data_IF_964429191314
#
_entry.id   IF_964429191314
#
_cell.length_a   1.000
_cell.length_b   1.000
_cell.length_c   1.000
_cell.angle_alpha   90.00
_cell.angle_beta   90.00
_cell.angle_gamma   90.00
#
_symmetry.space_group_name_H-M   'P 1'
#
loop_
_entity.id
_entity.type
_entity.pdbx_description
1 polymer ?
#
# COMPACT_ATOMS: atom_id res chain seq x y z
N UNK A 1 -24.02 -44.19 -26.62
CA UNK A 1 -24.55 -42.63 -27.16
C UNK A 1 -23.98 -41.64 -26.84
N UNK A 2 -22.66 -41.73 -28.21
CA UNK A 2 -22.29 -41.93 -28.98
C UNK A 2 -23.07 -41.47 -30.43
N UNK A 3 -23.14 -40.01 -30.90
CA UNK A 3 -23.59 -40.03 -32.02
C UNK A 3 -23.43 -38.36 -32.54
N UNK A 4 -22.51 -37.62 -33.19
CA UNK A 4 -21.83 -38.04 -34.33
C UNK A 4 -22.49 -37.02 -35.62
N UNK A 5 -22.43 -35.99 -35.66
CA UNK A 5 -22.43 -35.20 -36.98
C UNK A 5 -21.79 -34.07 -36.97
N UNK A 6 -20.41 -33.67 -37.71
CA UNK A 6 -20.56 -32.94 -39.16
C UNK A 6 -20.53 -31.81 -39.12
N UNK A 7 -19.21 -31.07 -38.93
CA UNK A 7 -19.25 -30.61 -40.62
C UNK A 7 -17.59 -29.76 -40.44
N UNK A 8 -16.96 -30.30 -41.81
CA UNK A 8 -16.01 -30.20 -42.48
C UNK A 8 -15.67 -28.73 -42.93
N UNK A 9 -14.33 -28.15 -42.68
CA UNK A 9 -13.30 -27.95 -43.69
C UNK A 9 -13.84 -26.32 -44.44
N UNK A 10 -12.73 -25.51 -45.00
CA UNK A 10 -11.82 -25.15 -44.97
C UNK A 10 -11.42 -24.07 -45.62
N UNK A 11 -10.01 -23.37 -45.12
CA UNK A 11 -9.35 -22.44 -45.48
C UNK A 11 -9.58 -21.08 -45.65
N UNK A 12 -9.09 -19.80 -44.91
CA UNK A 12 -7.66 -19.17 -45.98
C UNK A 12 -8.73 -17.66 -45.60
N UNK A 13 -7.63 -16.48 -45.73
CA UNK A 13 -6.45 -16.24 -45.91
C UNK A 13 -6.07 -15.09 -44.83
N UNK A 14 -5.06 -14.86 -44.88
CA UNK A 14 -4.27 -13.84 -44.03
C UNK A 14 -4.35 -12.15 -44.06
N UNK A 15 -3.94 -11.51 -43.00
CA UNK A 15 -2.86 -10.34 -43.32
C UNK A 15 -2.04 -10.08 -42.10
N UNK A 16 -0.61 -9.65 -42.49
CA UNK A 16 0.25 -8.78 -41.54
C UNK A 16 1.04 -7.70 -42.63
N UNK A 17 1.27 -6.58 -41.87
CA UNK A 17 2.31 -6.67 -41.07
C UNK A 17 1.70 -5.20 -39.61
N UNK A 18 2.46 -4.69 -38.98
CA UNK A 18 3.24 -3.76 -38.27
C UNK A 18 3.45 -2.76 -39.61
N UNK A 19 3.73 -0.91 -38.88
CA UNK A 19 4.52 0.01 -39.18
C UNK A 19 5.94 -0.48 -39.79
N UNK A 20 6.75 0.03 -40.57
CA UNK A 20 7.08 1.81 -39.82
C UNK A 20 7.22 2.63 -41.16
N UNK A 21 7.36 3.61 -40.34
CA UNK A 21 8.03 4.96 -41.33
C UNK A 21 9.21 5.01 -41.80
N UNK A 22 9.75 5.32 -43.07
CA UNK A 22 10.98 5.88 -43.26
C UNK A 22 10.69 6.85 -44.95
N UNK A 23 11.57 7.57 -45.46
CA UNK A 23 12.02 8.21 -46.47
C UNK A 23 10.72 8.83 -47.47
N UNK A 24 10.78 10.47 -47.04
CA UNK A 24 10.46 11.43 -48.45
C UNK A 24 11.64 11.46 -49.41
N UNK A 25 11.11 12.03 -50.61
CA UNK A 25 11.72 12.49 -51.52
C UNK A 25 11.14 12.10 -52.59
N UNK A 26 11.58 13.05 -53.75
CA UNK A 26 11.90 12.38 -55.25
C UNK A 26 10.62 12.07 -55.98
N UNK A 27 9.91 12.70 -56.48
CA UNK A 27 9.41 12.75 -58.47
C UNK A 27 8.33 13.84 -58.68
N UNK A 28 9.13 14.72 -59.69
CA UNK A 28 8.59 15.77 -60.01
C UNK A 28 7.60 15.16 -61.46
N UNK A 29 6.41 15.69 -61.82
CA UNK A 29 5.55 15.95 -62.90
C UNK A 29 5.71 15.66 -63.87
N UNK A 30 5.62 15.08 -65.14
CA UNK A 30 6.00 15.32 -66.39
C UNK A 30 4.38 15.66 -67.20
N UNK A 31 5.09 16.96 -68.13
CA UNK A 31 3.55 17.86 -68.28
C UNK A 31 2.57 16.97 -69.32
N UNK A 32 1.23 17.81 -69.49
CA UNK A 32 0.41 17.93 -70.36
C UNK A 32 0.71 17.71 -71.82
N UNK A 33 -0.23 16.97 -72.06
CA UNK A 33 -0.21 16.92 -73.78
C UNK A 33 -2.07 16.77 -73.97
N UNK A 34 -2.48 17.12 -74.78
CA UNK A 34 -4.15 17.48 -74.59
C UNK A 34 -4.15 16.12 -76.17
N UNK A 35 -4.99 15.16 -76.48
CA UNK A 35 -5.93 15.25 -76.92
C UNK A 35 -7.15 14.60 -76.80
N UNK A 36 -8.38 15.15 -77.69
CA UNK A 36 -9.58 15.07 -77.27
C UNK A 36 -9.49 13.25 -77.99
N UNK A 37 -10.96 12.94 -77.12
CA UNK A 37 -12.06 11.76 -77.74
C UNK A 37 -13.07 12.31 -76.83
N UNK A 38 -14.52 12.51 -77.54
CA UNK A 38 -15.79 12.83 -77.20
C UNK A 38 -16.26 11.16 -77.17
N UNK A 39 -16.89 10.50 -76.08
CA UNK A 39 -17.83 9.56 -75.73
C UNK A 39 -18.88 9.66 -74.88
N UNK A 40 -20.07 9.18 -74.94
CA UNK A 40 -21.12 10.16 -74.90
C UNK A 40 -22.09 9.66 -73.26
N UNK A 41 -22.64 10.65 -72.92
CA UNK A 41 -23.30 11.37 -71.55
C UNK A 41 -24.38 10.05 -71.78
N UNK A 42 -24.40 9.12 -70.90
CA UNK A 42 -25.16 7.89 -70.40
C UNK A 42 -25.79 8.68 -69.06
N UNK A 43 -26.79 9.34 -69.10
CA UNK A 43 -27.78 9.75 -67.84
C UNK A 43 -28.09 8.47 -66.92
N UNK A 44 -27.40 7.90 -66.03
CA UNK A 44 -28.16 7.37 -65.24
C UNK A 44 -28.57 8.58 -64.16
N UNK A 45 -30.12 8.17 -64.14
CA UNK A 45 -30.46 8.87 -63.42
C UNK A 45 -30.22 8.19 -62.15
N UNK A 46 -29.26 8.90 -61.11
CA UNK A 46 -29.14 8.93 -59.80
C UNK A 46 -30.58 8.74 -58.76
N UNK A 47 -31.49 7.93 -58.51
CA UNK A 47 -32.18 8.36 -57.46
C UNK A 47 -31.75 9.09 -56.15
N UNK A 48 -32.33 9.99 -56.04
CA UNK A 48 -31.78 10.59 -55.22
C UNK A 48 -32.17 9.75 -53.62
N UNK A 49 -31.27 9.69 -53.18
CA UNK A 49 -30.96 9.56 -51.90
C UNK A 49 -31.25 10.29 -50.94
N UNK A 50 -32.83 10.17 -50.03
CA UNK A 50 -33.07 10.71 -49.91
C UNK A 50 -32.69 11.08 -48.20
N UNK A 51 -31.97 12.25 -47.45
CA UNK A 51 -31.02 12.71 -47.02
C UNK A 51 -32.29 12.58 -45.58
N UNK A 52 -31.65 11.29 -44.66
CA UNK A 52 -32.14 11.40 -43.57
C UNK A 52 -32.44 12.64 -42.48
N UNK A 53 -33.33 12.95 -42.40
CA UNK A 53 -33.48 14.38 -42.36
C UNK A 53 -33.92 14.29 -40.31
N UNK A 54 -32.33 14.41 -40.14
CA UNK A 54 -32.05 14.57 -38.38
C UNK A 54 -33.08 16.27 -38.00
N UNK A 55 -34.11 15.99 -36.71
CA UNK A 55 -34.52 16.98 -36.57
C UNK A 55 -33.59 18.02 -35.78
N UNK A 56 -33.79 19.31 -36.25
CA UNK A 56 -32.94 20.52 -35.50
C UNK A 56 -32.95 20.75 -34.06
N UNK A 57 -33.61 19.94 -33.18
CA UNK A 57 -33.75 20.18 -32.11
C UNK A 57 -32.63 18.81 -31.24
N UNK A 58 -32.51 17.69 -32.13
CA UNK A 58 -31.34 16.53 -32.02
C UNK A 58 -29.78 17.30 -31.74
N UNK A 59 -30.09 17.89 -33.12
CA UNK A 59 -28.86 18.96 -33.49
C UNK A 59 -28.20 19.78 -32.51
N UNK A 60 -29.18 20.25 -31.76
CA UNK A 60 -28.63 21.58 -31.02
C UNK A 60 -28.68 20.61 -29.40
N UNK A 61 -29.27 19.75 -29.14
CA UNK A 61 -28.26 19.00 -28.45
C UNK A 61 -27.44 18.63 -28.00
N UNK A 62 -26.83 17.49 -29.08
CA UNK A 62 -25.12 17.39 -29.80
C UNK A 62 -24.68 18.41 -29.73
N UNK A 63 -25.25 19.07 -30.09
CA UNK A 63 -23.86 20.72 -29.90
C UNK A 63 -23.64 20.94 -28.40
N UNK A 64 -24.71 20.98 -27.88
CA UNK A 64 -24.57 21.51 -26.38
C UNK A 64 -23.98 20.38 -25.28
N UNK A 65 -24.04 18.69 -25.47
CA UNK A 65 -23.76 18.06 -24.82
C UNK A 65 -21.79 18.19 -25.42
N UNK A 66 -21.43 18.05 -26.88
CA UNK A 66 -20.04 17.92 -27.44
C UNK A 66 -19.75 19.43 -26.85
N UNK A 67 -20.24 20.65 -26.88
CA UNK A 67 -19.47 21.36 -25.54
C UNK A 67 -19.41 20.94 -24.40
N UNK A 68 -20.14 20.91 -23.26
CA UNK A 68 -20.05 20.74 -22.17
C UNK A 68 -19.30 19.54 -21.66
N UNK A 69 -19.13 18.37 -22.79
CA UNK A 69 -18.00 17.31 -22.79
C UNK A 69 -16.98 18.00 -22.89
N UNK A 70 -16.42 19.07 -24.15
CA UNK A 70 -15.35 19.75 -23.78
C UNK A 70 -14.72 20.63 -22.56
N UNK A 71 -15.81 21.31 -22.31
CA UNK A 71 -15.66 22.31 -20.96
C UNK A 71 -15.23 21.25 -20.00
N UNK A 72 -15.86 20.47 -19.31
CA UNK A 72 -15.61 19.41 -18.45
C UNK A 72 -14.32 18.66 -18.87
N UNK A 73 -13.95 18.39 -19.97
CA UNK A 73 -13.03 18.16 -20.12
C UNK A 73 -11.56 18.92 -19.89
N UNK A 74 -11.57 20.29 -20.21
CA UNK A 74 -10.64 21.32 -19.93
C UNK A 74 -10.66 21.57 -18.45
N UNK A 75 -12.04 21.81 -17.73
CA UNK A 75 -11.70 22.23 -16.49
C UNK A 75 -11.16 20.90 -15.58
N UNK A 76 -11.39 19.76 -15.89
CA UNK A 76 -10.44 18.11 -15.47
C UNK A 76 -9.07 18.68 -15.76
N UNK A 77 -8.68 18.82 -16.95
CA UNK A 77 -7.56 18.95 -17.34
C UNK A 77 -6.64 20.58 -16.49
N UNK A 78 -7.44 21.52 -16.34
CA UNK A 78 -6.90 22.56 -15.41
C UNK A 78 -6.91 22.09 -13.67
N UNK A 79 -7.94 21.39 -13.49
CA UNK A 79 -8.14 20.39 -12.17
C UNK A 79 -6.76 19.74 -11.96
N UNK A 80 -6.19 19.03 -13.04
CA UNK A 80 -5.31 18.03 -12.63
C UNK A 80 -3.88 18.73 -12.77
N UNK A 81 -3.74 19.77 -13.89
CA UNK A 81 -2.53 20.55 -13.62
C UNK A 81 -2.32 21.08 -12.35
N UNK A 82 -3.44 21.78 -12.23
CA UNK A 82 -3.20 22.51 -10.49
C UNK A 82 -3.12 21.83 -9.14
N UNK A 83 -3.57 20.47 -9.13
CA UNK A 83 -3.46 19.49 -8.24
C UNK A 83 -1.49 18.67 -8.33
N UNK A 84 -1.34 18.56 -9.63
CA UNK A 84 -0.19 18.31 -9.88
C UNK A 84 0.98 19.18 -9.43
N UNK A 85 0.39 20.77 -9.68
CA UNK A 85 1.85 21.61 -9.26
C UNK A 85 1.73 21.61 -7.63
N UNK A 86 1.06 21.32 -6.98
CA UNK A 86 0.30 21.43 -5.64
C UNK A 86 1.25 20.21 -4.75
N UNK A 87 0.72 19.11 -5.65
CA UNK A 87 1.53 17.76 -5.56
C UNK A 87 2.99 18.08 -5.65
N UNK A 88 3.72 18.54 -6.54
CA UNK A 88 5.12 18.82 -6.68
C UNK A 88 5.32 19.84 -5.61
N UNK A 89 4.78 20.67 -5.11
CA UNK A 89 5.58 22.10 -3.70
C UNK A 89 5.14 21.06 -2.35
N UNK A 90 4.60 20.09 -2.18
CA UNK A 90 4.72 19.54 -0.57
C UNK A 90 6.05 18.50 -0.84
N UNK A 91 6.71 18.58 0.16
CA UNK A 91 8.04 17.69 0.33
C UNK A 91 8.24 16.33 0.36
N UNK A 92 7.70 15.77 -0.49
CA UNK A 92 7.24 14.55 -1.03
C UNK A 92 9.03 13.65 -0.45
N UNK A 93 9.54 12.94 0.15
CA UNK A 93 10.35 12.66 0.66
C UNK A 93 10.02 11.01 -0.48
N UNK A 94 11.28 10.78 -1.01
CA UNK A 94 11.35 9.40 -2.06
C UNK A 94 11.29 8.40 -1.05
N UNK A 95 11.23 7.67 -1.09
CA UNK A 95 11.61 5.64 -0.94
C UNK A 95 13.11 5.54 -0.71
N UNK A 96 13.78 5.84 -1.55
CA UNK A 96 15.21 5.81 -1.75
C UNK A 96 16.09 6.90 -0.51
N UNK A 97 15.33 7.60 0.09
CA UNK A 97 15.56 8.47 1.44
C UNK A 97 15.82 7.82 2.46
N UNK A 98 14.28 7.48 2.49
CA UNK A 98 14.29 6.19 3.51
C UNK A 98 14.81 4.52 3.37
N UNK A 99 15.33 4.08 2.54
CA UNK A 99 16.03 3.10 2.02
C UNK A 99 17.31 3.20 2.72
N UNK A 100 18.13 4.77 2.18
CA UNK A 100 19.48 5.25 2.19
C UNK A 100 19.40 5.19 3.60
N UNK A 101 18.45 5.77 4.64
CA UNK A 101 18.59 5.91 5.69
C UNK A 101 18.97 5.28 6.76
N UNK A 102 17.57 3.69 6.10
CA UNK A 102 17.58 2.60 6.80
C UNK A 102 19.05 2.32 6.49
N UNK A 103 19.53 1.83 5.65
CA UNK A 103 20.92 1.42 5.57
C UNK A 103 22.05 2.17 6.15
N UNK A 104 21.84 3.36 6.29
CA UNK A 104 23.17 4.20 7.09
C UNK A 104 22.60 3.54 8.36
N UNK A 105 22.04 3.81 9.20
CA UNK A 105 21.55 3.45 10.50
C UNK A 105 21.87 2.31 10.55
N UNK A 106 21.49 0.78 10.19
CA UNK A 106 21.95 -0.11 9.91
C UNK A 106 23.69 -0.56 10.25
N UNK A 107 24.00 0.61 9.27
CA UNK A 107 25.63 0.45 9.38
C UNK A 107 26.43 0.91 10.25
N UNK A 108 26.02 2.22 10.72
CA UNK A 108 26.10 2.93 12.40
C UNK A 108 25.63 1.99 13.48
N UNK A 109 24.96 1.52 13.55
CA UNK A 109 24.56 0.31 14.75
C UNK A 109 25.41 -1.19 14.36
N UNK A 110 25.94 -1.35 13.37
CA UNK A 110 27.01 -2.31 13.32
C UNK A 110 27.74 -1.67 13.45
N UNK A 111 28.50 -0.44 13.68
CA UNK A 111 29.77 0.05 13.65
C UNK A 111 30.04 0.56 15.15
N UNK A 112 28.92 0.70 15.95
CA UNK A 112 28.79 0.98 16.93
C UNK A 112 28.88 -0.38 18.05
N UNK A 113 28.33 -1.54 17.36
CA UNK A 113 28.59 -2.69 17.64
C UNK A 113 30.01 -3.32 18.35
N UNK A 114 30.13 -3.17 17.09
CA UNK A 114 32.21 -3.53 16.89
C UNK A 114 32.51 -2.53 17.82
N UNK A 115 33.00 -1.05 17.73
CA UNK A 115 33.41 -0.42 18.37
C UNK A 115 33.07 -0.55 19.76
N UNK A 116 32.03 -0.83 20.92
CA UNK A 116 31.88 -1.26 21.59
C UNK A 116 32.19 -2.67 21.88
N UNK A 117 32.52 -3.45 21.30
CA UNK A 117 33.17 -4.98 21.30
C UNK A 117 34.67 -4.35 21.57
N UNK A 118 35.21 -3.97 20.99
CA UNK A 118 36.72 -3.57 20.91
C UNK A 118 36.74 -2.78 22.00
N UNK A 119 36.12 -2.55 22.49
CA UNK A 119 35.73 -1.41 24.10
C UNK A 119 35.98 -2.38 25.03
N UNK A 120 35.10 -3.33 25.32
CA UNK A 120 34.81 -4.80 26.20
C UNK A 120 36.08 -5.40 26.36
N UNK A 121 36.93 -5.48 25.52
CA UNK A 121 38.52 -5.96 25.60
C UNK A 121 39.53 -5.50 25.99
N UNK A 122 39.44 -3.69 26.02
CA UNK A 122 40.46 -3.10 26.19
C UNK A 122 39.75 -1.85 27.47
N UNK A 123 40.34 -1.92 28.76
CA UNK A 123 40.28 -1.43 29.98
C UNK A 123 40.16 0.14 29.76
N UNK A 124 38.43 0.64 29.30
CA UNK A 124 37.83 2.01 29.35
C UNK A 124 37.01 2.41 30.27
N UNK A 125 37.54 3.10 30.99
CA UNK A 125 36.42 3.35 31.83
C UNK A 125 35.58 4.60 31.85
N UNK A 126 34.71 4.50 29.90
CA UNK A 126 33.74 5.43 30.58
C UNK A 126 32.08 4.87 30.06
N UNK A 127 31.10 5.48 30.83
CA UNK A 127 29.83 4.69 30.70
C UNK A 127 29.87 4.85 29.42
N UNK A 128 29.14 3.62 29.04
CA UNK A 128 28.25 3.75 27.89
C UNK A 128 26.92 4.72 28.25
N UNK A 129 26.72 5.82 27.18
CA UNK A 129 25.59 5.70 26.34
C UNK A 129 25.16 5.00 25.86
N UNK A 130 24.43 4.35 26.80
CA UNK A 130 23.01 3.60 26.65
C UNK A 130 22.15 4.21 26.81
N UNK A 131 21.65 5.43 25.73
CA UNK A 131 20.70 6.60 25.44
C UNK A 131 19.79 5.91 25.21
N UNK A 132 18.78 5.76 26.56
CA UNK A 132 17.40 4.87 26.49
C UNK A 132 16.95 5.55 25.31
N UNK A 133 16.65 5.05 24.19
CA UNK A 133 15.85 5.41 23.13
C UNK A 133 14.25 6.30 23.77
N UNK A 134 14.18 7.38 23.73
CA UNK A 134 13.20 8.34 24.20
C UNK A 134 11.75 7.84 23.79
N UNK A 135 11.90 7.02 22.40
CA UNK A 135 10.36 6.71 21.78
C UNK A 135 10.36 5.11 20.87
N UNK A 136 9.99 4.22 21.87
CA UNK A 136 10.12 3.06 21.46
C UNK A 136 8.73 2.24 21.27
N UNK A 137 8.66 2.16 19.95
CA UNK A 137 7.48 1.16 19.08
C UNK A 137 7.73 0.07 19.79
N UNK A 138 6.17 -0.28 20.77
CA UNK A 138 6.40 -2.04 20.64
C UNK A 138 5.01 -2.68 19.78
N UNK A 139 5.30 -3.71 19.09
CA UNK A 139 4.12 -4.51 18.34
C UNK A 139 3.49 -5.13 19.74
N UNK A 140 2.47 -5.38 20.63
CA UNK A 140 1.52 -5.82 21.12
C UNK A 140 0.76 -6.86 20.44
N UNK A 141 1.07 -8.33 21.03
CA UNK A 141 0.06 -9.13 19.89
C UNK A 141 -0.77 -9.91 21.36
N UNK A 142 -2.24 -9.92 21.58
CA UNK A 142 -2.61 -10.86 22.31
C UNK A 142 -2.61 -12.15 21.80
N UNK A 143 -2.07 -12.90 23.26
CA UNK A 143 -1.51 -14.91 22.67
C UNK A 143 -2.77 -15.18 23.68
N UNK A 144 -3.31 -15.51 24.19
CA UNK A 144 -4.36 -15.91 25.44
C UNK A 144 -5.79 -15.58 25.18
N UNK A 145 -6.59 -16.20 25.51
CA UNK A 145 -8.14 -15.97 25.54
C UNK A 145 -8.85 -15.21 26.97
N UNK A 146 -9.65 -14.59 26.57
CA UNK A 146 -10.66 -13.60 27.98
C UNK A 146 -11.91 -13.96 28.45
N UNK A 147 -12.18 -15.57 28.20
CA UNK A 147 -12.85 -15.83 28.86
C UNK A 147 -12.55 -15.97 30.45
N UNK A 148 -13.46 -15.38 31.30
CA UNK A 148 -13.18 -15.72 33.00
C UNK A 148 -12.51 -14.95 33.70
N UNK A 149 -12.07 -13.80 33.39
CA UNK A 149 -10.93 -13.00 33.11
C UNK A 149 -11.70 -11.23 33.70
N UNK A 150 -10.72 -11.10 35.07
CA UNK A 150 -11.06 -10.21 36.47
C UNK A 150 -11.16 -8.73 34.99
N UNK A 151 -12.80 -8.10 35.10
CA UNK A 151 -13.19 -6.81 33.94
C UNK A 151 -12.47 -5.73 34.42
N UNK A 152 -11.30 -5.53 35.02
CA UNK A 152 -10.03 -4.51 35.00
C UNK A 152 -9.49 -4.81 33.44
N UNK A 153 -8.46 -6.29 33.71
CA UNK A 153 -7.34 -6.59 33.11
C UNK A 153 -8.78 -6.61 30.99
N UNK A 154 -10.03 -7.27 31.12
CA UNK A 154 -10.90 -7.10 29.85
C UNK A 154 -11.03 -5.59 29.76
N UNK A 155 -11.04 -5.04 30.43
CA UNK A 155 -11.46 -2.87 30.46
C UNK A 155 -9.81 -2.53 29.26
N UNK A 156 -8.87 -2.94 30.10
CA UNK A 156 -7.12 -2.98 29.46
C UNK A 156 -7.02 -3.21 28.12
N UNK A 157 -7.27 -4.40 27.90
CA UNK A 157 -6.99 -5.00 26.61
C UNK A 157 -8.23 -4.70 25.44
N UNK A 158 -9.26 -3.66 26.13
CA UNK A 158 -10.25 -3.22 25.38
C UNK A 158 -9.49 -1.57 24.95
N UNK A 159 -8.96 -1.01 25.68
CA UNK A 159 -8.19 0.50 25.55
C UNK A 159 -7.25 0.64 24.81
N UNK A 160 -6.62 -1.51 25.15
CA UNK A 160 -5.42 -1.55 23.86
C UNK A 160 -6.15 -1.53 22.85
N UNK A 161 -7.07 -1.95 22.03
CA UNK A 161 -7.67 -2.44 21.19
C UNK A 161 -7.18 -3.80 20.49
N UNK A 162 -6.66 -4.95 21.71
CA UNK A 162 -7.24 -5.66 21.48
C UNK A 162 -7.87 -7.14 22.15
N UNK A 163 -9.28 -6.95 21.32
CA UNK A 163 -10.43 -7.18 21.74
C UNK A 163 -10.70 -8.61 21.51
N UNK A 164 -10.13 -9.32 20.45
CA UNK A 164 -10.11 -10.88 20.10
C UNK A 164 -8.93 -11.46 20.05
N UNK A 165 -9.23 -12.73 19.87
CA UNK A 165 -7.77 -13.65 19.89
C UNK A 165 -6.90 -13.12 19.05
N UNK A 166 -5.03 -13.40 19.05
CA UNK A 166 -4.18 -13.13 17.79
C UNK A 166 -4.56 -11.85 17.10
N UNK A 167 -4.89 -10.83 17.77
CA UNK A 167 -5.00 -9.68 17.29
C UNK A 167 -3.76 -8.91 17.50
N UNK A 168 -2.94 -7.68 16.69
CA UNK A 168 -1.69 -7.68 16.99
C UNK A 168 -1.95 -5.85 16.56
N UNK A 169 -1.54 -4.84 17.80
CA UNK A 169 -1.21 -3.63 17.54
C UNK A 169 -0.33 -2.67 17.86
N UNK A 170 0.14 -1.53 17.05
CA UNK A 170 1.55 -1.15 16.85
C UNK A 170 1.15 0.40 18.14
N UNK A 171 1.93 0.14 19.67
CA UNK A 171 1.74 1.28 20.33
C UNK A 171 2.93 1.91 20.78
N UNK A 172 3.17 2.80 20.80
CA UNK A 172 3.82 3.76 21.30
C UNK A 172 4.04 3.78 22.99
N UNK A 173 5.11 3.43 23.36
CA UNK A 173 6.02 3.50 25.20
C UNK A 173 5.89 4.31 26.07
N UNK A 174 4.69 4.94 26.22
CA UNK A 174 4.44 6.08 27.14
C UNK A 174 4.53 5.45 28.46
N UNK A 175 4.91 6.68 29.36
CA UNK A 175 4.37 5.65 31.07
C UNK A 175 2.99 5.02 31.40
N UNK A 176 2.07 5.57 30.64
CA UNK A 176 0.62 5.16 30.96
C UNK A 176 0.41 3.43 30.31
N UNK A 177 1.13 3.72 29.04
CA UNK A 177 1.06 2.35 28.09
C UNK A 177 1.91 1.19 28.96
N UNK A 178 2.58 1.54 29.64
CA UNK A 178 3.57 1.08 30.63
C UNK A 178 3.10 0.23 31.55
N UNK A 179 2.52 1.14 32.48
CA UNK A 179 1.27 0.45 33.37
C UNK A 179 0.17 0.08 33.24
N UNK A 180 -0.17 0.15 31.80
CA UNK A 180 -1.40 -0.84 31.06
C UNK A 180 -0.66 -2.27 31.10
N UNK A 181 0.38 -2.38 30.06
CA UNK A 181 1.37 -3.58 29.89
C UNK A 181 1.57 -4.49 31.03
N UNK A 182 1.92 -4.15 32.20
CA UNK A 182 1.91 -4.79 33.10
C UNK A 182 0.81 -4.95 33.96
N UNK A 183 -0.29 -4.59 33.76
CA UNK A 183 -1.36 -5.55 34.02
C UNK A 183 -2.21 -6.57 33.54
N UNK A 184 -1.99 -6.77 32.24
CA UNK A 184 -2.49 -6.96 30.55
C UNK A 184 -1.13 -8.19 30.69
N UNK A 185 0.06 -8.23 30.92
CA UNK A 185 1.20 -8.45 30.78
C UNK A 185 0.99 -10.20 30.71
N UNK A 186 0.16 -11.11 31.53
CA UNK A 186 0.16 -12.70 31.43
C UNK A 186 -0.79 -12.93 30.32
N UNK A 187 -1.83 -12.38 29.41
CA UNK A 187 -2.02 -12.20 27.65
C UNK A 187 -1.95 -11.91 26.61
N UNK A 188 -0.91 -11.12 26.74
CA UNK A 188 -0.15 -10.84 25.44
C UNK A 188 1.36 -11.01 25.33
N UNK A 189 2.13 -11.12 24.35
CA UNK A 189 3.32 -10.75 23.92
C UNK A 189 3.50 -9.68 23.34
N UNK A 190 4.60 -8.78 23.67
CA UNK A 190 5.42 -7.82 22.73
C UNK A 190 6.53 -7.44 23.12
N UNK A 191 6.76 -6.63 21.80
CA UNK A 191 8.68 -6.62 21.94
C UNK A 191 8.58 -5.12 20.77
N UNK A 192 9.96 -4.79 20.17
CA UNK A 192 10.50 -3.92 19.27
C UNK A 192 10.19 -4.77 17.77
N UNK A 193 9.44 -3.82 17.13
CA UNK A 193 9.46 -4.40 15.77
C UNK A 193 10.21 -4.46 14.51
N UNK A 194 10.94 -5.01 13.99
CA UNK A 194 11.77 -5.23 12.44
C UNK A 194 10.73 -4.41 11.65
N UNK A 195 11.33 -3.40 10.57
CA UNK A 195 11.31 -2.51 9.52
C UNK A 195 10.70 -3.46 8.97
N UNK A 196 10.82 -4.65 8.46
CA UNK A 196 10.34 -5.89 7.62
C UNK A 196 8.84 -6.27 8.15
N UNK A 197 8.98 -6.75 9.39
CA UNK A 197 7.42 -6.87 10.00
C UNK A 197 6.58 -5.96 10.36
N UNK A 198 7.22 -4.68 10.31
CA UNK A 198 5.93 -3.39 10.12
C UNK A 198 5.66 -3.59 8.63
N UNK A 199 6.10 -3.36 7.62
CA UNK A 199 5.95 -3.27 6.05
C UNK A 199 5.18 -4.94 5.85
N UNK A 200 5.57 -6.13 6.44
CA UNK A 200 4.93 -7.01 6.10
C UNK A 200 2.99 -7.05 6.72
N UNK A 201 3.15 -6.60 8.07
CA UNK A 201 1.60 -6.04 8.73
C UNK A 201 0.66 -5.24 8.34
N UNK A 202 1.50 -4.28 7.69
CA UNK A 202 0.81 -3.09 6.86
C UNK A 202 -0.03 -3.58 5.15
N UNK A 203 1.25 -4.18 4.71
CA UNK A 203 0.79 -4.67 3.70
C UNK A 203 0.15 -5.99 3.29
N UNK A 204 -0.24 -6.52 3.95
CA UNK A 204 -0.57 -8.46 3.87
C UNK A 204 -1.71 -8.39 4.73
N UNK A 205 -1.83 -7.27 5.88
CA UNK A 205 -2.92 -7.24 6.73
C UNK A 205 -3.29 -5.61 7.13
N UNK A 206 -2.84 -4.90 6.63
CA UNK A 206 -3.58 -3.48 7.10
C UNK A 206 -4.58 -3.44 6.47
N UNK A 207 -6.04 -3.09 7.49
CA UNK A 207 -7.67 -2.55 7.14
C UNK A 207 -7.41 -1.63 7.73
N UNK A 208 -8.66 -0.88 7.07
CA UNK A 208 -8.66 0.84 7.40
C UNK A 208 -10.46 0.59 8.04
N UNK A 209 -11.01 1.44 8.65
CA UNK A 209 -12.22 1.67 8.89
C UNK A 209 -12.51 3.09 8.02
N UNK A 210 -13.61 3.02 6.69
CA UNK A 210 -13.77 3.81 5.83
C UNK A 210 -15.11 3.50 5.53
N UNK A 211 -15.93 5.07 5.97
CA UNK A 211 -17.62 4.84 6.04
C UNK A 211 -18.18 3.54 7.02
N UNK A 212 -17.62 3.58 8.10
CA UNK A 212 -18.02 2.05 8.83
C UNK A 212 -17.67 0.62 8.08
N UNK A 213 -17.53 0.70 7.07
CA UNK A 213 -16.88 -0.55 6.13
C UNK A 213 -15.21 -0.77 6.22
N UNK A 214 -15.16 -2.06 6.67
CA UNK A 214 -13.55 -2.64 6.47
C UNK A 214 -13.12 -2.77 5.55
N UNK A 215 -11.97 -1.59 5.27
CA UNK A 215 -11.22 -1.77 3.58
C UNK A 215 -9.79 -2.04 3.81
N UNK A 216 -9.49 -3.05 2.72
CA UNK A 216 -7.85 -3.42 2.46
C UNK A 216 -7.50 -1.39 2.45
N UNK A 217 -5.82 -1.65 2.64
CA UNK A 217 -4.67 -0.82 2.44
C UNK A 217 -4.15 -1.12 0.78
N UNK A 218 -5.10 -0.78 -0.34
CA UNK A 218 -4.50 -0.87 -1.64
C UNK A 218 -3.91 -0.06 -2.27
N UNK A 219 -4.63 1.52 -2.02
CA UNK A 219 -4.26 2.16 -3.04
C UNK A 219 -3.65 3.43 -2.07
N UNK A 220 -3.23 4.32 -2.46
CA UNK A 220 -2.08 5.56 -1.61
C UNK A 220 -2.87 7.09 -1.61
N UNK A 221 -4.38 6.77 -2.49
CA UNK A 221 -5.30 7.87 -3.09
C UNK A 221 -5.71 7.59 -1.61
N UNK A 222 -6.08 6.63 -0.95
CA UNK A 222 -6.99 6.64 0.18
C UNK A 222 -6.32 6.89 1.88
N UNK A 223 -4.76 6.68 1.58
CA UNK A 223 -4.20 7.22 2.33
C UNK A 223 -3.75 8.87 2.60
N UNK A 224 -3.46 9.64 1.30
CA UNK A 224 -3.53 10.85 0.74
C UNK A 224 -4.52 11.52 1.20
N UNK A 225 -6.34 10.87 0.88
CA UNK A 225 -7.10 11.14 1.86
C UNK A 225 -7.53 11.48 3.46
N UNK A 226 -6.97 10.52 3.95
CA UNK A 226 -7.30 10.60 5.25
C UNK A 226 -5.81 10.70 5.58
N UNK A 227 -4.94 10.82 5.66
CA UNK A 227 -3.70 11.10 6.55
C UNK A 227 -2.95 12.64 5.79
N UNK A 228 -3.13 13.58 4.59
CA UNK A 228 -2.54 14.39 3.72
C UNK A 228 -2.26 15.32 4.52
N UNK A 229 -3.35 15.58 5.22
CA UNK A 229 -2.96 17.27 6.60
C UNK A 229 -2.07 16.68 7.38
N UNK A 230 -1.49 15.56 7.62
CA UNK A 230 -0.13 15.05 8.69
C UNK A 230 1.09 15.09 7.68
N UNK A 231 0.85 15.16 6.28
CA UNK A 231 2.03 15.04 5.18
C UNK A 231 2.21 13.62 4.88
N UNK A 232 1.41 12.82 5.12
CA UNK A 232 1.55 11.47 4.92
C UNK A 232 0.91 10.87 3.56
N UNK A 233 1.49 10.46 2.74
CA UNK A 233 1.10 10.15 1.15
C UNK A 233 1.07 9.12 0.75
N UNK A 234 1.55 8.34 1.57
CA UNK A 234 1.67 6.59 0.76
C UNK A 234 2.11 5.76 2.36
N UNK A 235 2.33 4.51 1.63
CA UNK A 235 1.75 3.51 2.61
C UNK A 235 3.71 3.33 3.60
N UNK A 236 4.57 3.59 2.46
CA UNK A 236 5.85 3.74 2.98
C UNK A 236 6.19 5.09 3.74
N UNK A 237 5.77 6.42 3.60
CA UNK A 237 5.72 7.07 4.58
C UNK A 237 4.80 6.61 6.02
N UNK A 238 3.91 5.74 6.17
CA UNK A 238 3.08 5.10 7.05
C UNK A 238 4.54 4.00 7.70
N UNK A 239 5.25 3.54 6.98
CA UNK A 239 5.74 2.32 7.87
C UNK A 239 6.72 3.07 8.29
N UNK A 240 7.46 4.37 7.98
CA UNK A 240 8.47 5.23 7.88
C UNK A 240 8.04 5.89 9.62
N UNK A 241 7.06 6.16 9.72
CA UNK A 241 6.21 6.98 10.91
C UNK A 241 5.89 5.77 11.90
N UNK A 242 5.56 4.56 11.51
CA UNK A 242 5.55 3.29 12.81
C UNK A 242 6.81 3.16 13.08
N UNK A 243 8.01 2.98 12.19
CA UNK A 243 9.06 2.46 12.90
C UNK A 243 10.10 3.35 13.51
N UNK A 244 9.98 4.45 13.26
CA UNK A 244 10.81 5.84 14.28
C UNK A 244 9.93 6.20 14.87
N UNK A 245 8.84 5.88 15.27
CA UNK A 245 8.17 6.83 16.28
C UNK A 245 8.22 8.21 16.17
N UNK A 246 7.34 8.48 14.77
CA UNK A 246 7.36 9.93 14.31
C UNK A 246 6.22 10.90 15.20
N UNK A 247 6.16 11.97 14.96
CA UNK A 247 5.10 12.65 16.15
C UNK A 247 3.49 12.69 15.73
N UNK A 248 3.25 12.02 14.25
CA UNK A 248 2.01 11.59 13.78
C UNK A 248 1.39 10.02 13.87
N UNK A 249 2.49 9.31 14.80
CA UNK A 249 2.26 8.22 15.02
C UNK A 249 1.03 7.39 15.36
N UNK A 250 0.55 8.37 16.70
CA UNK A 250 -0.98 8.59 17.05
C UNK A 250 -2.08 8.20 15.61
N UNK A 251 -1.77 9.15 15.06
CA UNK A 251 -2.82 9.63 13.96
C UNK A 251 -2.95 8.24 12.69
N UNK A 252 -1.70 7.82 12.48
CA UNK A 252 -1.11 6.56 11.92
C UNK A 252 -2.04 5.09 12.42
N UNK A 253 -1.82 5.24 13.66
CA UNK A 253 -2.34 4.32 14.83
C UNK A 253 -3.52 4.04 14.92
N UNK A 254 -4.39 4.98 14.89
CA UNK A 254 -5.25 4.91 14.73
C UNK A 254 -6.46 4.58 13.47
N UNK A 255 -5.68 5.31 12.34
CA UNK A 255 -6.17 4.70 11.07
C UNK A 255 -6.47 3.33 10.79
N UNK A 256 -4.92 2.47 11.20
CA UNK A 256 -5.31 1.36 10.83
C UNK A 256 -6.06 0.72 12.02
N UNK A 257 -6.47 -0.58 11.53
CA UNK A 257 -7.34 -1.52 12.40
C UNK A 257 -6.47 -2.78 12.96
N UNK A 258 -6.72 -2.96 14.01
CA UNK A 258 -5.86 -4.25 14.70
C UNK A 258 -5.91 -5.35 13.92
N UNK A 259 -4.48 -5.35 13.85
CA UNK A 259 -3.79 -6.44 12.91
C UNK A 259 -4.53 -8.09 13.17
N UNK A 260 -5.51 -8.54 12.15
CA UNK A 260 -5.95 -9.65 12.08
C UNK A 260 -4.87 -10.68 12.35
N UNK A 261 -4.27 -11.97 12.85
CA UNK A 261 -3.14 -12.42 12.84
C UNK A 261 -3.89 -14.22 12.51
N UNK A 262 -3.02 -15.17 12.00
CA UNK A 262 -3.55 -16.56 12.31
C UNK A 262 -2.78 -17.17 13.45
N UNK A 263 -3.57 -18.44 14.08
CA UNK A 263 -2.95 -19.12 14.98
C UNK A 263 -1.10 -19.77 14.62
N UNK A 264 -0.33 -19.47 15.32
CA UNK A 264 0.82 -19.78 15.33
C UNK A 264 0.91 -21.45 15.22
N UNK A 265 1.70 -21.90 13.70
CA UNK A 265 2.02 -23.25 13.53
C UNK A 265 2.07 -24.22 14.88
N UNK A 266 1.54 -24.98 15.58
CA UNK A 266 1.14 -25.41 16.36
C UNK A 266 2.28 -26.13 17.41
N UNK A 267 3.65 -26.18 16.81
CA UNK A 267 4.80 -26.24 17.10
C UNK A 267 5.37 -25.03 18.43
N UNK A 268 4.78 -24.01 18.29
CA UNK A 268 5.40 -23.06 18.50
C UNK A 268 4.51 -22.64 20.49
N UNK A 269 3.07 -23.73 20.23
CA UNK A 269 2.44 -23.12 20.87
C UNK A 269 2.87 -24.90 22.25
N UNK A 270 3.45 -25.78 21.72
CA UNK A 270 3.82 -26.65 22.72
C UNK A 270 5.71 -25.96 23.26
N UNK A 271 6.31 -25.08 22.26
CA UNK A 271 7.68 -24.88 22.88
C UNK A 271 7.10 -23.68 24.12
N UNK A 272 6.38 -22.94 23.85
CA UNK A 272 6.26 -21.82 25.43
C UNK A 272 5.68 -22.18 26.27
N UNK A 273 4.55 -23.13 25.81
CA UNK A 273 4.20 -24.28 27.10
C UNK A 273 5.07 -24.99 28.26
N UNK A 274 6.53 -24.90 27.32
CA UNK A 274 7.47 -25.77 27.62
C UNK A 274 8.56 -24.52 28.75
N UNK A 275 8.44 -23.63 28.32
CA UNK A 275 9.01 -22.24 28.90
C UNK A 275 8.83 -21.66 29.53
N UNK A 276 7.42 -21.55 30.15
CA UNK A 276 6.57 -21.09 31.19
C UNK A 276 6.47 -22.37 32.28
N UNK A 277 7.08 -22.86 32.17
CA UNK A 277 7.58 -23.76 33.73
C UNK A 277 8.54 -24.13 33.92
N UNK A 278 9.41 -23.98 33.13
CA UNK A 278 11.02 -23.90 33.65
C UNK A 278 11.40 -22.51 33.73
N UNK A 279 10.69 -21.50 33.60
CA UNK A 279 11.92 -19.91 33.53
C UNK A 279 10.73 -19.58 35.06
N UNK A 280 10.67 -20.35 36.35
CA UNK A 280 9.50 -20.33 37.36
C UNK A 280 10.48 -20.06 38.25
N UNK A 281 12.21 -19.48 38.12
CA UNK A 281 12.97 -19.30 39.06
C UNK A 281 13.75 -17.38 38.99
N UNK A 282 13.07 -16.88 39.01
CA UNK A 282 12.95 -15.14 39.75
C UNK A 282 13.03 -14.05 37.96
N UNK A 283 12.73 -14.36 37.36
CA UNK A 283 12.89 -13.56 36.28
C UNK A 283 11.90 -13.95 34.86
N UNK A 284 11.10 -13.21 34.19
CA UNK A 284 10.38 -13.15 33.32
C UNK A 284 11.44 -13.23 31.76
N UNK A 285 11.21 -13.63 30.83
CA UNK A 285 12.11 -13.17 29.97
C UNK A 285 11.19 -12.81 29.04
N UNK A 286 10.93 -11.02 28.89
CA UNK A 286 10.30 -10.56 27.82
C UNK A 286 10.35 -9.90 26.56
N UNK A 287 11.55 -10.44 26.15
CA UNK A 287 11.89 -10.40 25.17
C UNK A 287 11.59 -12.24 24.42
N UNK A 288 10.67 -12.48 24.21
CA UNK A 288 10.31 -13.16 23.00
C UNK A 288 10.15 -12.65 21.26
N UNK A 289 11.26 -13.49 21.03
CA UNK A 289 11.12 -12.59 19.15
C UNK A 289 10.08 -12.34 18.24
N UNK A 290 9.42 -11.26 18.80
CA UNK A 290 8.04 -10.99 18.38
C UNK A 290 8.04 -11.10 16.44
N UNK A 291 9.07 -10.70 16.52
CA UNK A 291 9.48 -10.86 14.78
C UNK A 291 9.16 -12.15 14.10
N UNK A 292 9.63 -13.74 15.14
CA UNK A 292 9.54 -14.75 14.50
C UNK A 292 8.26 -14.79 15.08
N UNK A 293 7.48 -14.60 16.24
CA UNK A 293 5.92 -15.13 16.49
C UNK A 293 5.09 -14.97 14.89
N UNK A 294 5.55 -12.98 14.26
CA UNK A 294 4.73 -12.31 13.54
C UNK A 294 4.95 -13.60 11.78
N UNK A 295 6.44 -13.81 11.67
CA UNK A 295 6.77 -14.62 10.46
C UNK A 295 5.87 -15.97 11.13
N UNK A 296 5.55 -16.57 11.52
CA UNK A 296 4.91 -17.67 11.69
C UNK A 296 3.22 -17.44 12.16
N UNK A 297 2.98 -16.34 11.90
CA UNK A 297 1.52 -15.72 12.28
C UNK A 297 0.72 -15.06 11.06
N UNK A 298 1.38 -15.03 9.87
CA UNK A 298 1.90 -14.44 8.55
C UNK A 298 0.48 -15.48 7.12
#
# INVERSE_FOLDING_TARGET
MVHSQQQQQLQSVAFISCCPSSYAKFWDPPPFLNSFYSLPLISTMESEKKLNYVPETLLKKRKINERAAVEAAQQRAEMRKKQRKASLRTTFKRADQFVKEYRKQEKEDARLKVLNKQRKTGKAKHPALETAKPDQVLLVIRTKNTHNVHPKIKKTLRYLRLSSMNEGVFVRLDENTRRQLKTVLAYITYGEPNLNTVRDLLLKRGYTLIDNKRTAISDNMMVEERLGEHGIICVEDMIHEIFKCGEQFDNVAKFVLPFQLHEPVRRWREKRLKTHMAETEGEIPYETDVNKLVALMN
#
